data_IF_929932366448
#
_entry.id   IF_929932366448
#
_cell.length_a   1.000
_cell.length_b   1.000
_cell.length_c   1.000
_cell.angle_alpha   90.00
_cell.angle_beta   90.00
_cell.angle_gamma   90.00
#
_symmetry.space_group_name_H-M   'P 1'
#
loop_
_entity.id
_entity.type
_entity.pdbx_description
1 polymer ?
#
# COMPACT_ATOMS: atom_id res chain seq x y z
N UNK A 1 -35.28 4.27 6.53
CA UNK A 1 -36.22 3.17 5.62
C UNK A 1 -35.16 1.24 5.84
N UNK A 2 -36.43 0.46 6.42
CA UNK A 2 -35.74 -0.30 6.84
C UNK A 2 -35.81 -0.83 8.77
N UNK A 3 -35.14 -1.84 8.93
CA UNK A 3 -35.63 -2.66 10.00
C UNK A 3 -34.42 -1.86 11.09
N UNK A 4 -34.91 -1.37 12.37
CA UNK A 4 -34.09 -0.55 13.31
C UNK A 4 -33.06 0.69 12.70
N UNK A 5 -33.55 1.55 12.04
CA UNK A 5 -32.51 2.54 11.31
C UNK A 5 -33.22 3.97 12.14
N UNK A 6 -31.81 4.38 12.13
CA UNK A 6 -32.47 5.82 13.03
C UNK A 6 -31.60 7.43 12.27
N UNK A 7 -32.58 8.34 11.76
CA UNK A 7 -31.95 9.22 11.04
C UNK A 7 -32.27 10.50 12.20
N UNK A 8 -31.20 11.05 12.92
CA UNK A 8 -31.44 12.05 14.13
C UNK A 8 -31.33 13.11 13.58
N UNK A 9 -29.81 13.19 12.61
CA UNK A 9 -28.81 14.63 11.98
C UNK A 9 -30.13 15.17 11.36
N UNK A 10 -29.82 16.45 11.24
CA UNK A 10 -30.81 18.01 10.72
C UNK A 10 -30.68 17.05 9.46
N UNK A 11 -31.43 16.55 8.01
CA UNK A 11 -31.62 16.35 7.08
C UNK A 11 -30.61 15.12 6.53
N UNK A 12 -30.53 14.11 7.82
CA UNK A 12 -29.96 12.88 7.59
C UNK A 12 -30.65 11.93 6.89
N UNK A 13 -30.32 10.57 6.68
CA UNK A 13 -30.87 10.04 5.72
C UNK A 13 -29.90 8.14 6.45
N UNK A 14 -31.01 7.53 6.87
CA UNK A 14 -30.56 6.29 7.12
C UNK A 14 -31.31 4.77 6.61
N UNK A 15 -31.06 4.12 5.72
CA UNK A 15 -31.43 3.26 5.26
C UNK A 15 -30.99 1.91 5.32
N UNK A 16 -31.36 0.41 5.51
CA UNK A 16 -31.05 -0.74 5.71
C UNK A 16 -31.56 -1.49 7.19
N UNK A 17 -30.32 -1.71 7.78
CA UNK A 17 -30.87 -2.71 9.16
C UNK A 17 -29.81 -2.28 10.31
N UNK A 18 -30.51 -1.88 11.11
CA UNK A 18 -29.69 -1.13 12.06
C UNK A 18 -29.10 0.21 12.24
N UNK A 19 -28.86 0.71 11.17
CA UNK A 19 -28.19 2.18 10.91
C UNK A 19 -28.49 3.15 11.33
N UNK A 20 -27.78 4.21 11.41
CA UNK A 20 -27.70 4.83 12.38
C UNK A 20 -26.97 6.67 11.72
N UNK A 21 -27.52 7.34 10.97
CA UNK A 21 -27.07 8.63 10.63
C UNK A 21 -27.54 9.65 11.57
N UNK A 22 -26.52 9.89 12.51
CA UNK A 22 -26.71 11.06 13.41
C UNK A 22 -26.37 12.53 13.34
N UNK A 23 -25.33 12.68 12.78
CA UNK A 23 -24.63 13.92 12.03
C UNK A 23 -26.15 14.60 10.69
N UNK A 24 -25.12 16.09 11.27
CA UNK A 24 -25.88 16.89 10.13
C UNK A 24 -26.00 16.96 8.82
N UNK A 25 -26.94 16.41 8.09
CA UNK A 25 -27.21 16.22 6.61
C UNK A 25 -25.93 14.46 6.39
N UNK A 26 -25.75 13.94 7.03
CA UNK A 26 -25.33 12.34 6.99
C UNK A 26 -25.97 11.32 6.70
N UNK A 27 -25.37 10.49 5.91
CA UNK A 27 -26.09 9.05 5.47
C UNK A 27 -25.42 7.99 5.49
N UNK A 28 -26.44 6.89 6.07
CA UNK A 28 -25.88 5.87 6.84
C UNK A 28 -26.51 4.64 5.82
N UNK A 29 -25.84 3.74 5.17
CA UNK A 29 -26.69 2.99 4.30
C UNK A 29 -25.89 1.54 4.32
N UNK A 30 -27.02 0.47 4.82
CA UNK A 30 -26.29 -0.93 4.67
C UNK A 30 -26.63 -1.35 6.06
N UNK A 31 -25.97 -2.48 6.67
CA UNK A 31 -26.00 -3.35 7.69
C UNK A 31 -25.15 -2.34 9.26
N UNK A 32 -25.61 -2.09 9.85
CA UNK A 32 -25.18 -1.72 11.84
C UNK A 32 -24.22 -0.03 10.84
N UNK A 33 -24.28 0.41 10.03
CA UNK A 33 -23.68 1.31 9.33
C UNK A 33 -24.06 3.04 10.28
N UNK A 34 -22.87 3.79 10.57
CA UNK A 34 -23.14 4.52 11.63
C UNK A 34 -22.27 5.72 10.57
N UNK A 35 -23.11 7.05 10.75
CA UNK A 35 -22.41 8.22 10.11
C UNK A 35 -23.10 9.16 11.10
N UNK A 36 -22.05 9.63 12.08
CA UNK A 36 -22.26 10.45 13.26
C UNK A 36 -21.46 11.95 12.73
N UNK A 37 -20.72 11.70 12.04
CA UNK A 37 -19.77 13.38 11.09
C UNK A 37 -21.00 14.08 10.67
N UNK A 38 -20.76 15.68 10.80
CA UNK A 38 -21.59 16.33 10.19
C UNK A 38 -20.92 16.18 8.51
N UNK A 39 -22.09 15.55 7.66
CA UNK A 39 -22.57 15.78 6.22
C UNK A 39 -21.50 14.34 5.86
N UNK A 40 -21.64 13.72 6.68
CA UNK A 40 -20.73 12.57 6.72
C UNK A 40 -21.32 11.35 6.11
N UNK A 41 -20.65 10.31 5.21
CA UNK A 41 -21.61 9.10 4.62
C UNK A 41 -20.56 7.57 4.81
N UNK A 42 -21.62 6.96 5.58
CA UNK A 42 -21.14 5.27 6.07
C UNK A 42 -22.27 4.61 5.35
N UNK A 43 -21.39 3.47 4.59
CA UNK A 43 -21.95 2.29 4.00
C UNK A 43 -21.70 1.36 3.63
N UNK A 44 -22.46 -0.21 3.93
CA UNK A 44 -21.52 -1.37 3.93
C UNK A 44 -21.89 -2.09 5.37
N UNK A 45 -21.21 -2.59 5.65
CA UNK A 45 -21.65 -3.89 7.08
C UNK A 45 -20.65 -3.48 8.42
N UNK A 46 -21.28 -2.71 9.09
CA UNK A 46 -20.62 -2.47 10.51
C UNK A 46 -19.67 -0.97 10.50
N UNK A 47 -19.72 -0.11 9.34
CA UNK A 47 -19.09 0.53 8.93
C UNK A 47 -19.53 2.42 9.67
N UNK A 48 -18.29 2.73 10.24
CA UNK A 48 -18.48 4.34 10.97
C UNK A 48 -17.98 5.48 10.05
N UNK A 49 -18.92 6.63 9.94
CA UNK A 49 -18.35 7.84 9.51
C UNK A 49 -18.03 9.15 10.34
N UNK A 50 -17.43 8.81 11.42
CA UNK A 50 -17.31 9.89 11.99
C UNK A 50 -16.62 11.23 12.12
N UNK A 51 -16.31 11.55 11.09
CA UNK A 51 -15.56 12.69 10.85
C UNK A 51 -16.17 13.30 9.97
N UNK A 52 -16.01 14.90 10.55
CA UNK A 52 -16.40 16.18 9.93
C UNK A 52 -16.02 15.81 8.23
N UNK A 53 -17.22 16.07 7.18
CA UNK A 53 -17.24 15.55 5.82
C UNK A 53 -16.59 14.20 5.21
N UNK A 54 -16.35 13.28 6.28
CA UNK A 54 -15.67 12.04 6.20
C UNK A 54 -16.48 10.81 5.39
N UNK A 55 -16.16 9.90 4.23
CA UNK A 55 -16.91 8.89 3.77
C UNK A 55 -15.91 7.33 4.62
N UNK A 56 -16.72 6.58 4.73
CA UNK A 56 -16.32 5.15 5.16
C UNK A 56 -17.37 4.10 3.79
N UNK A 57 -16.37 3.49 3.88
CA UNK A 57 -17.00 2.27 2.63
C UNK A 57 -16.97 0.87 3.37
N UNK A 58 -17.03 -0.39 2.80
CA UNK A 58 -16.67 -1.49 2.92
C UNK A 58 -17.24 -2.29 4.46
N UNK A 59 -16.40 -3.13 5.04
CA UNK A 59 -17.19 -3.51 6.34
C UNK A 59 -15.45 -3.69 7.28
N UNK A 60 -16.20 -3.33 8.58
CA UNK A 60 -15.78 -3.09 9.97
C UNK A 60 -14.56 -1.89 9.95
N UNK A 61 -14.67 -1.11 9.42
CA UNK A 61 -13.48 0.28 9.76
C UNK A 61 -13.36 0.79 11.05
N UNK A 62 -12.12 1.15 11.07
CA UNK A 62 -11.82 1.89 12.52
C UNK A 62 -12.10 3.05 12.86
N UNK A 63 -12.68 4.26 12.10
CA UNK A 63 -13.69 5.11 12.22
C UNK A 63 -12.81 6.45 12.60
N UNK A 64 -13.28 7.11 13.74
CA UNK A 64 -12.84 8.25 14.30
C UNK A 64 -12.47 9.61 13.74
N UNK A 65 -12.09 10.64 14.65
CA UNK A 65 -11.93 11.75 14.39
C UNK A 65 -12.82 13.22 14.41
N UNK A 66 -13.00 14.47 14.86
CA UNK A 66 -13.86 15.36 15.01
C UNK A 66 -15.28 15.08 14.21
N UNK A 67 -16.40 14.88 15.00
CA UNK A 67 -17.82 15.09 14.34
C UNK A 67 -17.94 16.19 13.21
N UNK A 68 -17.79 17.59 13.76
CA UNK A 68 -18.07 18.84 12.98
C UNK A 68 -16.69 20.29 13.35
N UNK A 69 -15.94 19.37 12.95
CA UNK A 69 -14.36 20.33 12.55
C UNK A 69 -13.68 19.63 12.40
N UNK A 70 -12.99 20.77 11.10
CA UNK A 70 -12.32 20.65 10.04
C UNK A 70 -10.16 20.32 10.77
N UNK A 71 -10.17 18.74 11.14
CA UNK A 71 -8.84 18.29 11.61
C UNK A 71 -7.88 17.83 10.57
N UNK A 72 -6.88 18.36 10.33
CA UNK A 72 -5.86 17.83 8.89
C UNK A 72 -5.77 16.62 9.11
N UNK A 73 -5.65 15.80 10.52
CA UNK A 73 -5.13 14.30 10.87
C UNK A 73 -6.12 13.28 10.77
N UNK A 74 -8.04 13.91 10.71
CA UNK A 74 -8.66 13.08 10.86
C UNK A 74 -8.72 12.16 9.55
N UNK A 75 -9.40 11.05 9.62
CA UNK A 75 -9.98 10.33 8.37
C UNK A 75 -11.39 11.47 7.18
N UNK A 76 -10.79 11.51 6.09
CA UNK A 76 -11.62 11.87 5.68
C UNK A 76 -12.34 10.98 4.51
N UNK A 77 -11.69 10.20 3.69
CA UNK A 77 -12.11 8.45 3.46
C UNK A 77 -11.45 7.10 3.77
N UNK A 78 -12.26 6.59 4.18
CA UNK A 78 -12.00 4.90 4.54
C UNK A 78 -12.67 4.15 4.05
N UNK A 79 -12.00 3.13 3.99
CA UNK A 79 -12.23 1.53 2.78
C UNK A 79 -11.94 0.69 3.90
N UNK A 80 -12.95 0.21 5.11
CA UNK A 80 -13.13 -1.09 5.57
C UNK A 80 -12.59 -2.76 4.74
N UNK A 81 -11.91 -3.06 5.57
CA UNK A 81 -11.43 -4.65 5.12
C UNK A 81 -11.73 -5.48 6.73
N UNK A 82 -11.90 -4.71 7.76
CA UNK A 82 -12.15 -5.67 8.77
C UNK A 82 -12.20 -6.89 9.14
N UNK A 83 -13.09 -8.09 9.94
CA UNK A 83 -13.35 -9.12 9.63
C UNK A 83 -14.35 -9.33 10.60
N UNK A 84 -14.66 -8.17 11.79
CA UNK A 84 -15.72 -8.31 12.93
C UNK A 84 -15.34 -7.09 13.61
N UNK A 85 -15.93 -6.73 15.02
CA UNK A 85 -16.48 -5.36 15.54
C UNK A 85 -14.91 -5.63 16.32
N UNK A 86 -14.64 -6.95 16.76
CA UNK A 86 -12.90 -6.83 17.57
C UNK A 86 -11.76 -6.62 16.32
N UNK A 87 -11.88 -7.15 15.47
CA UNK A 87 -10.87 -7.34 14.02
C UNK A 87 -10.75 -6.27 13.25
N UNK A 88 -11.45 -5.02 13.80
CA UNK A 88 -11.54 -3.86 12.89
C UNK A 88 -10.03 -3.82 12.29
N UNK A 89 -10.37 -2.87 10.72
CA UNK A 89 -9.15 -2.40 9.97
C UNK A 89 -9.76 -1.53 8.74
N UNK A 90 -9.06 -1.07 8.47
CA UNK A 90 -9.03 0.29 7.53
C UNK A 90 -7.69 -0.39 6.08
N UNK A 91 -8.30 -0.67 5.12
CA UNK A 91 -7.31 -1.22 3.58
C UNK A 91 -6.93 0.17 3.08
N UNK A 92 -7.78 1.21 3.84
CA UNK A 92 -7.40 2.56 3.01
C UNK A 92 -7.64 3.37 3.86
N UNK A 93 -7.13 4.40 4.13
CA UNK A 93 -7.29 5.75 5.26
C UNK A 93 -6.98 6.88 4.37
N UNK A 94 -7.73 7.77 3.65
CA UNK A 94 -7.29 9.57 3.18
C UNK A 94 -7.59 9.97 4.10
N UNK A 95 -6.23 11.26 4.86
CA UNK A 95 -6.40 11.94 5.74
C UNK A 95 -6.90 13.18 5.05
N UNK A 96 -7.57 14.26 6.39
CA UNK A 96 -7.98 15.53 5.57
C UNK A 96 -6.67 16.44 4.95
N UNK A 97 -5.16 16.25 5.42
CA UNK A 97 -4.54 17.01 5.28
C UNK A 97 -3.76 16.87 3.90
N UNK A 98 -4.59 15.46 3.04
CA UNK A 98 -4.24 15.01 1.78
C UNK A 98 -3.24 13.64 1.84
N UNK A 99 -2.92 12.82 2.84
CA UNK A 99 -1.94 12.06 3.42
C UNK A 99 -3.24 10.86 3.28
N UNK A 100 -2.65 9.44 2.81
CA UNK A 100 -3.07 8.26 2.26
C UNK A 100 -1.96 7.40 3.35
N UNK A 101 -2.74 6.25 4.08
CA UNK A 101 -2.46 5.55 4.60
C UNK A 101 -3.38 3.85 4.01
N UNK A 102 -2.19 3.11 3.71
CA UNK A 102 -2.99 2.04 3.45
C UNK A 102 -2.22 0.37 3.95
N UNK A 103 -3.54 -0.44 4.41
CA UNK A 103 -2.87 -1.68 5.35
C UNK A 103 -2.68 -2.53 4.48
N UNK A 104 -1.15 -2.41 3.29
CA UNK A 104 -0.58 -3.49 2.97
C UNK A 104 0.29 -2.61 1.80
N UNK A 105 0.91 -3.39 0.96
CA UNK A 105 1.49 -2.94 -0.24
C UNK A 105 0.66 -2.35 -1.34
N UNK A 106 1.09 -0.96 -1.89
CA UNK A 106 0.56 -0.51 -3.24
C UNK A 106 0.75 -1.47 -4.57
N UNK A 107 0.21 -2.55 -4.89
CA UNK A 107 0.37 -3.20 -5.90
C UNK A 107 -0.19 -2.06 -7.32
N UNK A 108 0.95 -2.15 -8.28
CA UNK A 108 0.15 -1.36 -9.95
C UNK A 108 0.91 -2.03 -11.01
N UNK A 109 0.44 -2.18 -11.84
CA UNK A 109 0.84 -2.35 -12.93
C UNK A 109 1.97 -1.65 -13.45
N UNK A 110 3.09 -2.26 -13.80
CA UNK A 110 4.35 -0.95 -14.56
C UNK A 110 3.33 -0.03 -15.90
N UNK A 111 3.29 1.04 -15.50
CA UNK A 111 2.83 1.92 -16.28
C UNK A 111 4.01 3.28 -15.72
N UNK A 112 4.71 3.93 -17.25
CA UNK A 112 5.41 4.50 -17.21
C UNK A 112 5.38 6.07 -16.80
N UNK A 113 6.13 6.70 -16.87
CA UNK A 113 5.94 8.13 -16.26
C UNK A 113 6.48 7.87 -14.60
N UNK A 114 7.38 8.32 -14.06
CA UNK A 114 8.24 7.97 -12.63
C UNK A 114 7.51 7.54 -11.18
N UNK A 115 8.05 6.14 -10.73
CA UNK A 115 7.14 5.81 -9.94
C UNK A 115 7.72 6.14 -8.18
N UNK A 116 6.41 6.41 -7.65
CA UNK A 116 6.90 6.49 -6.49
C UNK A 116 7.14 5.03 -5.48
N UNK A 117 6.95 4.06 -6.08
CA UNK A 117 7.13 2.60 -5.28
C UNK A 117 8.47 2.24 -6.51
N UNK A 118 8.85 1.63 -5.67
CA UNK A 118 10.18 0.17 -6.23
C UNK A 118 9.23 -0.56 -7.68
N UNK A 119 9.68 -0.50 -8.45
CA UNK A 119 8.91 -1.86 -9.53
C UNK A 119 9.17 -3.09 -9.15
N UNK A 120 10.32 -3.36 -8.58
CA UNK A 120 10.64 -4.80 -7.86
C UNK A 120 12.15 -4.55 -6.52
N UNK A 121 11.57 -5.42 -5.69
CA UNK A 121 12.60 -5.12 -4.46
C UNK A 121 12.63 -6.39 -3.92
N UNK A 122 13.83 -7.27 -3.91
CA UNK A 122 13.95 -8.46 -2.71
C UNK A 122 15.83 -8.81 -1.94
N UNK A 123 15.41 -10.09 -1.62
CA UNK A 123 17.09 -10.35 -0.85
C UNK A 123 17.39 -11.85 -2.07
N UNK A 124 18.38 -11.71 -2.95
CA UNK A 124 18.64 -12.79 -3.92
C UNK A 124 20.15 -13.07 -2.76
N UNK A 125 19.75 -14.76 -2.68
CA UNK A 125 21.30 -15.11 -1.53
C UNK A 125 22.03 -15.63 -3.13
N UNK A 126 23.51 -16.22 -2.71
CA UNK A 126 24.99 -16.11 -3.05
C UNK A 126 24.34 -17.36 -4.02
N UNK A 127 23.06 -18.09 -3.95
CA UNK A 127 23.51 -19.17 -5.06
C UNK A 127 22.25 -18.96 -6.09
N UNK A 128 21.69 -17.29 -6.01
CA UNK A 128 20.80 -17.18 -7.18
C UNK A 128 19.69 -17.40 -6.66
N UNK A 129 18.64 -17.78 -4.84
CA UNK A 129 17.87 -18.05 -5.12
C UNK A 129 17.18 -16.99 -4.94
N UNK A 130 15.72 -16.69 -4.77
CA UNK A 130 15.16 -15.55 -4.05
C UNK A 130 14.82 -16.32 -2.57
N UNK A 131 15.03 -15.08 -1.42
CA UNK A 131 14.74 -15.72 -0.30
C UNK A 131 13.19 -14.77 0.44
N UNK A 132 13.20 -13.40 -0.09
CA UNK A 132 12.23 -12.44 -0.25
C UNK A 132 12.12 -11.44 -1.59
N UNK A 133 10.94 -10.98 -1.49
CA UNK A 133 10.68 -9.55 -2.64
C UNK A 133 9.49 -9.67 -3.16
N UNK A 134 8.89 -8.87 -3.70
CA UNK A 134 8.11 -8.34 -4.74
C UNK A 134 7.04 -9.43 -5.19
N UNK A 135 7.91 -10.65 -5.46
CA UNK A 135 7.44 -11.57 -6.35
C UNK A 135 7.19 -11.75 -7.91
N UNK A 136 7.27 -10.62 -8.55
CA UNK A 136 7.23 -10.58 -9.95
C UNK A 136 8.57 -9.93 -10.67
N UNK A 137 9.74 -11.04 -10.27
CA UNK A 137 10.87 -11.12 -10.59
C UNK A 137 11.84 -12.61 -10.48
N UNK A 138 12.53 -12.76 -11.45
CA UNK A 138 13.36 -14.21 -11.54
C UNK A 138 14.60 -13.88 -11.10
N UNK A 139 15.30 -14.33 -10.61
CA UNK A 139 16.76 -14.40 -10.53
C UNK A 139 17.64 -15.46 -10.59
N UNK A 140 18.31 -15.52 -10.85
CA UNK A 140 19.54 -16.67 -11.41
C UNK A 140 21.20 -16.51 -10.92
N UNK A 141 22.09 -17.10 -10.72
CA UNK A 141 23.79 -16.54 -11.20
C UNK A 141 24.40 -17.50 -12.06
N UNK A 142 25.31 -16.91 -12.59
CA UNK A 142 26.36 -17.72 -13.28
C UNK A 142 27.80 -17.22 -13.63
N UNK A 143 28.92 -17.37 -13.28
CA UNK A 143 30.04 -17.12 -12.88
C UNK A 143 30.43 -15.68 -12.51
N UNK A 144 29.46 -16.13 -11.01
CA UNK A 144 29.30 -14.64 -10.06
C UNK A 144 28.80 -13.54 -10.98
N UNK A 145 27.75 -13.65 -11.58
CA UNK A 145 26.94 -12.50 -12.23
C UNK A 145 25.61 -12.96 -11.89
N UNK A 146 24.68 -11.90 -11.58
CA UNK A 146 23.51 -12.52 -11.53
C UNK A 146 22.83 -11.53 -12.15
N UNK A 147 21.80 -12.64 -12.44
CA UNK A 147 20.60 -11.97 -13.56
C UNK A 147 19.14 -12.05 -13.04
N UNK A 148 18.50 -10.20 -12.80
CA UNK A 148 17.20 -10.49 -12.72
C UNK A 148 16.75 -9.94 -12.99
N UNK A 149 15.07 -10.66 -14.07
CA UNK A 149 14.27 -10.37 -14.83
C UNK A 149 13.06 -10.03 -13.76
N UNK A 150 12.80 -8.81 -13.87
CA UNK A 150 11.29 -8.46 -13.54
C UNK A 150 10.18 -8.48 -15.13
N UNK A 151 9.20 -8.99 -14.45
CA UNK A 151 8.28 -9.51 -15.39
C UNK A 151 7.72 -8.07 -15.81
N UNK A 152 7.23 -8.12 -17.38
CA UNK A 152 6.53 -6.99 -17.23
C UNK A 152 7.62 -5.64 -17.72
N UNK A 153 8.98 -5.89 -16.99
CA UNK A 153 9.60 -4.18 -17.40
C UNK A 153 10.79 -4.96 -18.16
N UNK A 154 11.05 -3.38 -18.86
CA UNK A 154 12.77 -3.73 -19.13
C UNK A 154 13.42 -2.74 -18.85
N UNK A 155 14.53 -3.55 -18.11
CA UNK A 155 15.42 -2.07 -17.49
C UNK A 155 16.47 -1.44 -18.25
N UNK A 156 16.33 -0.71 -18.14
CA UNK A 156 17.50 0.21 -18.72
C UNK A 156 17.99 1.22 -17.76
N UNK A 157 19.76 1.87 -17.93
CA UNK A 157 19.27 3.25 -16.95
C UNK A 157 18.89 4.50 -17.44
N UNK A 158 18.71 4.59 -18.61
CA UNK A 158 17.70 5.44 -18.81
C UNK A 158 16.53 5.50 -18.09
N UNK A 159 15.64 4.86 -18.41
CA UNK A 159 14.36 4.88 -17.25
C UNK A 159 14.10 4.30 -16.06
N UNK A 160 15.32 3.97 -15.52
CA UNK A 160 15.42 2.94 -14.07
C UNK A 160 16.68 3.19 -13.49
N UNK A 161 16.40 3.19 -12.10
CA UNK A 161 17.02 3.30 -11.27
C UNK A 161 17.33 2.21 -10.37
N UNK A 162 18.53 1.23 -10.11
CA UNK A 162 18.88 0.05 -9.02
C UNK A 162 20.00 0.28 -7.78
N UNK A 163 19.52 0.04 -6.96
CA UNK A 163 20.20 -0.01 -6.04
C UNK A 163 20.41 -1.55 -5.42
N UNK A 164 21.52 -1.81 -5.10
CA UNK A 164 22.14 -3.01 -4.31
C UNK A 164 22.96 -2.76 -3.33
N UNK A 165 22.72 -3.91 -1.85
CA UNK A 165 23.67 -3.47 -1.08
C UNK A 165 23.81 -5.14 -0.67
N UNK A 166 25.36 -5.63 -0.57
CA UNK A 166 25.71 -6.71 -0.39
C UNK A 166 25.73 -7.08 0.68
N UNK A 167 25.80 -8.38 1.77
CA UNK A 167 25.33 -8.95 2.76
C UNK A 167 26.72 -9.57 3.54
N UNK A 168 27.77 -8.79 3.66
CA UNK A 168 28.39 -9.95 3.92
C UNK A 168 29.32 -8.79 5.53
N UNK A 169 29.95 -9.87 6.30
CA UNK A 169 30.91 -9.24 7.16
C UNK A 169 32.28 -8.77 7.25
N UNK A 170 32.19 -8.59 5.40
CA UNK A 170 33.94 -8.11 4.88
C UNK A 170 33.41 -7.25 3.77
N UNK A 171 34.20 -5.35 3.32
CA UNK A 171 34.29 -4.93 2.70
C UNK A 171 33.70 -5.32 0.85
N UNK A 172 32.50 -4.60 0.48
CA UNK A 172 31.73 -5.31 -0.90
C UNK A 172 31.24 -4.37 -1.53
N UNK A 173 31.78 -3.68 -2.93
CA UNK A 173 31.24 -3.10 -3.84
C UNK A 173 30.18 -4.31 -4.94
N UNK A 174 29.67 -3.18 -5.53
CA UNK A 174 28.49 -4.16 -6.53
C UNK A 174 28.76 -2.75 -7.77
N UNK A 175 28.51 -3.49 -9.19
CA UNK A 175 28.18 -3.23 -10.33
C UNK A 175 26.78 -3.67 -10.66
N UNK A 176 25.90 -2.17 -11.40
CA UNK A 176 25.19 -2.69 -12.12
C UNK A 176 24.97 -2.02 -13.24
N UNK A 177 24.33 -3.23 -14.47
CA UNK A 177 24.23 -3.21 -15.90
C UNK A 177 23.06 -3.48 -16.60
N UNK A 178 22.56 -3.48 -17.31
CA UNK A 178 21.85 -3.75 -18.16
C UNK A 178 22.27 -4.97 -19.16
N UNK A 179 21.48 -6.18 -19.09
CA UNK A 179 21.42 -6.73 -20.27
C UNK A 179 19.87 -7.79 -20.61
N UNK A 180 19.73 -7.42 -22.37
CA UNK A 180 18.43 -8.23 -22.54
C UNK A 180 17.45 -7.61 -21.66
N UNK A 181 17.26 -6.34 -21.10
CA UNK A 181 15.92 -5.69 -20.01
C UNK A 181 16.23 -6.05 -19.00
N UNK A 182 17.26 -7.37 -18.12
CA UNK A 182 17.72 -7.65 -17.33
C UNK A 182 18.86 -6.75 -16.38
N UNK A 183 18.31 -6.86 -15.03
CA UNK A 183 19.35 -6.09 -14.14
C UNK A 183 20.63 -7.08 -13.89
N UNK A 184 22.18 -6.86 -14.23
CA UNK A 184 22.70 -7.78 -14.13
C UNK A 184 23.58 -7.38 -12.71
N UNK A 185 24.09 -7.72 -11.85
CA UNK A 185 25.37 -7.43 -10.39
C UNK A 185 25.76 -8.51 -10.62
N UNK A 186 27.03 -7.50 -10.34
CA UNK A 186 28.29 -8.22 -10.27
C UNK A 186 28.51 -7.80 -8.65
N UNK A 187 29.10 -8.18 -7.44
CA UNK A 187 30.03 -8.14 -6.54
C UNK A 187 31.02 -8.49 -6.07
N UNK A 188 32.28 -7.01 -5.88
CA UNK A 188 33.58 -7.56 -6.10
C UNK A 188 34.10 -7.45 -4.17
N UNK A 189 35.00 -8.09 -3.78
CA UNK A 189 35.48 -8.42 -2.56
C UNK A 189 36.78 -7.40 -2.83
N UNK A 190 37.05 -7.23 -1.57
CA UNK A 190 38.29 -6.52 -0.80
C UNK A 190 39.63 -6.52 -2.16
N UNK A 191 39.55 -7.40 -2.81
CA UNK A 191 40.52 -7.81 -3.59
C UNK A 191 40.30 -7.43 -5.19
N UNK A 192 39.05 -6.68 -5.36
CA UNK A 192 38.53 -6.89 -6.87
C UNK A 192 38.27 -8.28 -7.74
N UNK A 193 37.78 -8.95 -7.28
CA UNK A 193 37.81 -9.96 -7.78
C UNK A 193 35.81 -10.45 -7.21
N UNK A 194 35.00 -11.31 -8.50
CA UNK A 194 34.21 -11.21 -8.61
C UNK A 194 33.65 -12.16 -7.47
N UNK A 195 32.32 -12.01 -6.30
CA UNK A 195 32.18 -13.05 -6.10
C UNK A 195 30.55 -13.33 -5.61
N UNK A 196 29.82 -14.31 -5.59
CA UNK A 196 28.64 -14.79 -5.46
C UNK A 196 28.50 -14.66 -4.08
N UNK A 197 28.04 -13.15 -3.44
CA UNK A 197 27.43 -12.90 -2.45
C UNK A 197 25.69 -12.46 -2.16
N UNK A 198 25.24 -13.11 -1.13
CA UNK A 198 24.17 -12.62 -1.15
C UNK A 198 23.59 -11.05 -0.66
N UNK A 199 22.34 -10.50 -1.50
CA UNK A 199 22.70 -8.81 -1.74
C UNK A 199 21.01 -8.81 -1.38
N UNK A 200 20.52 -7.44 -0.99
CA UNK A 200 19.26 -6.70 -1.35
C UNK A 200 19.26 -5.64 -2.40
N UNK A 201 18.20 -5.61 -2.75
CA UNK A 201 17.92 -5.16 -4.38
C UNK A 201 16.57 -3.95 -4.40
N UNK A 202 16.84 -2.83 -5.01
CA UNK A 202 15.56 -1.97 -5.17
C UNK A 202 15.50 -1.34 -6.79
N UNK A 203 14.45 -1.48 -7.24
CA UNK A 203 14.59 -0.83 -8.77
C UNK A 203 13.18 0.19 -8.99
N UNK A 204 13.29 1.50 -9.57
CA UNK A 204 12.51 2.12 -9.70
C UNK A 204 12.28 2.57 -10.82
N UNK A 205 11.46 2.77 -11.05
CA UNK A 205 11.13 3.17 -12.72
C UNK A 205 10.98 5.01 -12.81
N UNK A 206 11.65 5.42 -13.87
CA UNK A 206 11.71 6.96 -14.02
C UNK A 206 10.73 7.53 -14.58
#
# INVERSE_FOLDING_TARGET
MGSGTLASGVNSTAMGSGTEASGDASTAMGFRTEASGDFSTAMGRSTKAESYNSMAVGAFNIGGGSSNLWVATDPLFEIGNGLDLDNKNNALTIYKNGDAQFDGEIQHTATGTANLVPIAYGLIESNGNILNGTGNFTASVSNNVFTINIDNENFSHENNVCFITPISGGFRTSSISSSGGNVTVRIFNSDGNTSSTSFQFMVYKL
#
